data_IF_654177727466
#
_entry.id   IF_654177727466
#
_cell.length_a   1.000
_cell.length_b   1.000
_cell.length_c   1.000
_cell.angle_alpha   90.00
_cell.angle_beta   90.00
_cell.angle_gamma   90.00
#
_symmetry.space_group_name_H-M   'P 1'
#
loop_
_entity.id
_entity.type
_entity.pdbx_description
1 polymer ?
#
# COMPACT_ATOMS: atom_id res chain seq x y z
N UNK A 1 -1.43 -9.92 25.16
CA UNK A 1 -1.59 -8.78 25.43
C UNK A 1 -0.82 -7.76 24.70
N UNK A 2 -0.22 -7.86 24.21
CA UNK A 2 0.91 -7.09 23.79
C UNK A 2 0.92 -6.54 22.66
N UNK A 3 -0.16 -6.43 21.57
CA UNK A 3 0.23 -6.03 20.01
C UNK A 3 0.15 -4.17 19.96
N UNK A 4 -0.84 -3.54 20.66
CA UNK A 4 -0.93 -2.20 20.89
C UNK A 4 0.53 -1.23 21.29
N UNK A 5 1.07 -1.54 22.20
CA UNK A 5 1.88 -0.77 22.39
C UNK A 5 3.06 -0.96 21.99
N UNK A 6 3.31 -2.12 21.11
CA UNK A 6 4.75 -2.75 20.19
C UNK A 6 4.46 -1.71 18.86
N UNK A 7 3.31 -2.10 18.62
CA UNK A 7 2.85 -1.09 17.07
C UNK A 7 3.13 0.34 17.22
N UNK A 8 2.31 1.00 18.58
CA UNK A 8 2.61 2.19 18.51
C UNK A 8 3.84 2.65 18.60
N UNK A 9 4.98 2.14 19.66
CA UNK A 9 6.08 2.25 19.74
C UNK A 9 7.15 2.41 18.58
N UNK A 10 6.60 1.57 17.20
CA UNK A 10 7.24 1.22 16.43
C UNK A 10 6.71 2.72 15.65
N UNK A 11 5.78 3.00 15.45
CA UNK A 11 4.70 3.97 14.65
C UNK A 11 5.50 5.29 14.61
N UNK A 12 6.01 5.55 16.67
CA UNK A 12 6.67 6.81 17.19
C UNK A 12 7.76 6.69 16.62
N UNK A 13 8.40 5.53 16.36
CA UNK A 13 9.85 5.45 16.02
C UNK A 13 10.09 6.11 14.54
N UNK A 14 9.01 5.00 13.37
CA UNK A 14 9.26 6.10 12.14
C UNK A 14 8.66 7.15 12.17
N UNK A 15 7.87 7.72 12.62
CA UNK A 15 7.56 9.58 12.82
C UNK A 15 8.50 9.80 13.83
N UNK A 16 9.49 9.89 14.39
CA UNK A 16 10.03 10.35 15.37
C UNK A 16 9.51 11.23 16.06
N UNK A 17 8.43 10.85 16.69
CA UNK A 17 7.32 11.69 17.66
C UNK A 17 7.50 10.87 18.89
N UNK A 18 7.70 11.41 20.23
CA UNK A 18 7.66 10.87 21.57
C UNK A 18 6.21 10.81 22.08
N UNK A 19 5.17 11.54 21.53
CA UNK A 19 4.30 12.03 22.35
C UNK A 19 3.06 11.28 21.85
N UNK A 20 2.38 10.39 22.63
CA UNK A 20 0.71 9.83 22.79
C UNK A 20 0.02 11.38 21.65
N UNK A 21 -0.46 12.28 22.12
CA UNK A 21 -0.45 13.29 21.28
C UNK A 21 -0.18 13.31 19.60
N UNK A 22 0.93 13.37 19.34
CA UNK A 22 1.14 13.29 17.96
C UNK A 22 0.84 12.52 17.05
N UNK A 23 0.74 11.12 17.74
CA UNK A 23 0.41 9.99 17.20
C UNK A 23 -1.31 10.14 16.56
N UNK A 24 -2.02 10.62 17.75
CA UNK A 24 -2.75 10.77 17.13
C UNK A 24 -3.49 11.90 16.32
N UNK A 25 -2.66 12.70 16.73
CA UNK A 25 -3.10 14.09 15.51
C UNK A 25 -2.79 13.68 14.08
N UNK A 26 -1.57 12.76 14.20
CA UNK A 26 -1.42 12.37 12.48
C UNK A 26 -2.28 11.40 11.93
N UNK A 27 -2.95 10.65 13.01
CA UNK A 27 -4.15 9.34 12.82
C UNK A 27 -5.46 9.95 12.27
N UNK A 28 -5.58 11.26 12.42
CA UNK A 28 -6.76 12.31 12.41
C UNK A 28 -7.48 11.66 13.77
N UNK A 29 -7.32 11.46 14.83
CA UNK A 29 -8.05 11.02 16.42
C UNK A 29 -7.74 11.94 17.26
N UNK A 30 -9.26 12.44 17.73
CA UNK A 30 -9.08 13.38 18.89
C UNK A 30 -7.96 12.56 20.09
N UNK A 31 -7.32 13.04 21.19
CA UNK A 31 -6.57 12.61 22.25
C UNK A 31 -7.95 11.34 23.01
N UNK A 32 -9.05 11.94 23.08
CA UNK A 32 -9.85 10.68 24.53
C UNK A 32 -10.04 9.75 23.31
N UNK A 33 -10.01 9.81 21.77
CA UNK A 33 -10.58 8.84 21.20
C UNK A 33 -9.72 7.52 20.61
N UNK A 34 -7.79 7.92 20.73
CA UNK A 34 -6.71 7.48 21.17
C UNK A 34 -6.66 6.82 22.16
N UNK A 35 -6.84 7.42 23.38
CA UNK A 35 -6.97 7.34 24.97
C UNK A 35 -7.93 5.81 24.91
N UNK A 36 -9.36 5.88 24.68
CA UNK A 36 -10.13 5.21 24.71
C UNK A 36 -9.81 3.58 23.84
N UNK A 37 -9.12 3.64 22.77
CA UNK A 37 -8.59 2.57 21.69
C UNK A 37 -7.55 2.08 22.78
N UNK A 38 -6.71 2.98 23.10
CA UNK A 38 -5.23 2.39 23.84
C UNK A 38 -5.76 1.72 24.76
N UNK A 39 -6.76 2.10 25.96
CA UNK A 39 -7.29 1.21 26.99
C UNK A 39 -7.88 -0.33 26.59
N UNK A 40 -8.56 -0.60 25.08
CA UNK A 40 -8.93 -1.11 24.86
C UNK A 40 -7.94 -2.36 24.19
N UNK A 41 -6.67 -1.92 23.34
CA UNK A 41 -5.65 -2.85 23.16
C UNK A 41 -6.58 -2.79 21.76
N UNK A 42 -7.07 -1.57 20.88
CA UNK A 42 -7.12 -2.34 19.30
C UNK A 42 -7.11 -0.92 18.42
N UNK A 43 -5.80 -1.15 17.69
CA UNK A 43 -4.92 -0.23 16.87
C UNK A 43 -6.18 0.07 16.05
N UNK A 44 -6.16 1.48 15.17
CA UNK A 44 -7.11 1.86 13.96
C UNK A 44 -6.04 1.83 13.33
N UNK A 45 -6.14 0.50 12.52
CA UNK A 45 -5.53 0.33 11.37
C UNK A 45 -5.80 1.10 10.15
N UNK A 46 -7.13 1.58 9.74
CA UNK A 46 -7.53 2.26 9.02
C UNK A 46 -7.07 3.19 8.67
N UNK A 47 -7.15 4.18 9.98
CA UNK A 47 -7.15 5.52 10.60
C UNK A 47 -5.05 5.65 9.53
N UNK A 48 -4.58 4.30 10.37
CA UNK A 48 -2.93 4.37 9.60
C UNK A 48 -2.81 4.52 8.06
N UNK A 49 -3.42 3.63 7.48
CA UNK A 49 -3.69 3.38 6.23
C UNK A 49 -3.57 4.74 5.56
N UNK A 50 -5.23 5.11 6.03
CA UNK A 50 -5.64 6.68 5.35
C UNK A 50 -4.36 7.95 5.47
N UNK A 51 -4.04 7.99 6.84
CA UNK A 51 -2.67 8.31 7.05
C UNK A 51 -1.69 9.05 6.18
N UNK A 52 -1.53 7.42 5.65
CA UNK A 52 -0.41 7.73 5.09
C UNK A 52 -0.39 7.89 3.25
N UNK A 53 -1.85 7.60 3.25
CA UNK A 53 -2.79 8.07 1.75
C UNK A 53 -2.55 9.81 2.11
N UNK A 54 -2.69 10.34 3.01
CA UNK A 54 -2.76 11.68 3.19
C UNK A 54 -1.76 12.18 2.98
N UNK A 55 -0.50 11.60 3.43
CA UNK A 55 1.34 11.99 3.39
C UNK A 55 1.96 11.22 2.66
N UNK A 56 2.06 11.26 1.33
CA UNK A 56 2.84 10.14 0.88
C UNK A 56 4.48 10.35 0.66
N UNK A 57 4.85 11.96 1.55
CA UNK A 57 5.53 12.28 1.56
C UNK A 57 6.67 10.95 2.74
N UNK A 58 5.99 10.62 3.86
CA UNK A 58 6.83 9.73 4.93
C UNK A 58 7.20 8.57 4.17
N UNK A 59 6.46 8.15 3.78
CA UNK A 59 6.77 6.73 2.82
C UNK A 59 7.06 5.94 4.14
N UNK A 60 5.34 5.38 4.71
CA UNK A 60 5.84 4.55 6.04
C UNK A 60 5.68 3.32 5.19
N UNK A 61 6.46 2.07 6.29
CA UNK A 61 6.50 1.30 6.26
C UNK A 61 5.12 0.37 6.69
N UNK A 62 3.66 0.18 5.97
CA UNK A 62 2.26 0.06 7.37
C UNK A 62 2.65 -1.15 7.56
N UNK A 63 3.35 -1.90 6.69
CA UNK A 63 3.55 -3.47 7.50
C UNK A 63 4.40 -3.83 8.17
N UNK A 64 5.69 -3.48 8.36
CA UNK A 64 6.39 -2.83 9.55
C UNK A 64 6.21 -2.55 10.77
N UNK A 65 4.96 -1.76 10.60
CA UNK A 65 4.30 -0.94 11.64
C UNK A 65 3.52 -1.70 12.47
N UNK A 66 2.80 -2.57 12.08
CA UNK A 66 1.69 -3.19 12.21
C UNK A 66 1.99 -4.85 12.92
N UNK A 67 3.46 -5.46 11.98
CA UNK A 67 3.40 -6.70 11.97
C UNK A 67 4.51 -6.85 12.89
N UNK A 68 5.77 -5.68 13.08
CA UNK A 68 6.92 -5.36 12.95
C UNK A 68 8.72 -6.80 12.15
N UNK A 69 7.74 -7.36 11.17
CA UNK A 69 8.79 -7.71 10.32
C UNK A 69 8.34 -6.73 8.89
N UNK A 70 10.23 -6.39 8.78
CA UNK A 70 9.97 -5.28 7.79
C UNK A 70 10.05 -6.30 6.49
N UNK A 71 9.12 -6.10 5.64
CA UNK A 71 8.82 -7.01 4.35
C UNK A 71 9.62 -6.43 3.41
N UNK A 72 11.47 -6.33 3.42
CA UNK A 72 12.06 -5.61 2.94
C UNK A 72 11.55 -5.06 1.85
N UNK A 73 11.44 -3.37 2.31
CA UNK A 73 10.94 -2.62 0.38
C UNK A 73 12.33 -2.70 -0.13
N UNK A 74 12.62 -3.06 -1.33
CA UNK A 74 13.54 -3.51 -1.90
C UNK A 74 13.07 -2.02 -2.65
N UNK A 75 13.75 -1.29 -2.20
CA UNK A 75 14.18 0.36 -3.16
C UNK A 75 15.04 -0.46 -4.04
N UNK A 76 14.42 -0.97 -4.54
CA UNK A 76 15.07 -1.89 -5.96
C UNK A 76 14.51 -0.48 -7.53
N UNK A 77 13.58 0.33 -7.08
CA UNK A 77 13.52 1.59 -7.74
C UNK A 77 14.37 2.30 -8.52
N UNK A 78 15.94 2.21 -7.20
CA UNK A 78 17.04 3.07 -7.85
C UNK A 78 17.84 2.15 -8.35
N UNK A 79 17.90 0.67 -8.03
CA UNK A 79 18.77 -0.01 -8.20
C UNK A 79 18.53 -1.19 -9.77
N UNK A 80 17.24 -0.71 -10.32
CA UNK A 80 16.67 -1.37 -11.27
C UNK A 80 16.98 0.09 -12.45
N UNK A 81 16.90 1.48 -11.72
CA UNK A 81 17.31 2.33 -12.56
C UNK A 81 18.61 2.30 -13.48
N UNK A 82 19.78 2.29 -12.50
CA UNK A 82 21.00 2.17 -12.70
C UNK A 82 21.20 0.45 -13.11
N UNK A 83 20.55 -0.31 -13.14
CA UNK A 83 20.80 -1.66 -14.20
C UNK A 83 20.48 -1.42 -15.37
N UNK A 84 19.30 -0.37 -15.36
CA UNK A 84 18.74 -0.16 -16.91
C UNK A 84 19.77 0.79 -18.15
N UNK A 85 20.53 1.83 -17.04
CA UNK A 85 21.85 2.70 -17.54
C UNK A 85 23.00 2.02 -17.83
N UNK A 86 23.02 0.75 -17.09
CA UNK A 86 24.13 0.18 -17.68
C UNK A 86 24.19 -1.54 -18.54
N UNK A 87 22.99 -1.75 -18.99
CA UNK A 87 22.75 -2.45 -20.04
C UNK A 87 22.94 -2.43 -21.67
N UNK A 88 23.26 -1.18 -21.99
CA UNK A 88 23.21 -0.91 -23.62
C UNK A 88 25.01 -1.88 -24.04
N UNK A 89 24.41 -2.78 -24.82
CA UNK A 89 24.98 -4.08 -25.61
C UNK A 89 25.42 -5.40 -25.22
N UNK A 90 24.57 -6.04 -25.34
CA UNK A 90 25.10 -7.83 -25.37
C UNK A 90 23.99 -8.71 -25.28
N UNK A 91 22.33 -8.47 -25.87
CA UNK A 91 21.81 -9.78 -26.45
C UNK A 91 20.77 -9.64 -27.54
N UNK A 92 21.13 -9.58 -28.42
CA UNK A 92 19.89 -9.75 -29.86
C UNK A 92 19.27 -11.07 -29.74
N UNK A 93 18.40 -10.89 -28.98
CA UNK A 93 17.22 -11.54 -29.59
C UNK A 93 15.54 -12.00 -28.48
N UNK A 94 15.26 -10.97 -28.24
CA UNK A 94 14.08 -11.00 -27.48
C UNK A 94 12.72 -10.01 -28.24
N UNK A 95 12.02 -10.33 -29.31
CA UNK A 95 10.85 -9.53 -29.92
C UNK A 95 11.05 -7.95 -29.54
N UNK A 96 11.28 -7.40 -30.13
CA UNK A 96 10.70 -5.50 -30.68
C UNK A 96 9.65 -5.68 -30.85
N UNK A 97 8.87 -5.27 -30.05
CA UNK A 97 7.60 -4.73 -30.52
C UNK A 97 7.47 -3.13 -29.09
N UNK A 98 7.82 -2.63 -29.43
CA UNK A 98 7.99 -1.48 -28.96
C UNK A 98 6.53 -0.53 -28.85
N UNK A 99 5.54 -1.44 -28.27
CA UNK A 99 4.33 -0.66 -28.00
C UNK A 99 4.38 0.45 -27.01
N UNK A 100 4.06 1.74 -27.24
CA UNK A 100 4.42 2.84 -26.18
C UNK A 100 3.87 2.33 -25.25
N UNK A 101 4.32 2.75 -23.90
CA UNK A 101 3.45 2.49 -22.61
C UNK A 101 2.08 3.44 -22.40
N UNK A 102 2.30 4.62 -23.29
CA UNK A 102 1.49 5.41 -23.28
C UNK A 102 0.69 5.15 -24.78
N UNK A 103 -0.53 5.15 -24.83
CA UNK A 103 -0.98 5.31 -26.01
C UNK A 103 -0.69 6.58 -26.36
N UNK A 104 -0.93 6.58 -27.79
CA UNK A 104 -0.28 8.05 -28.56
C UNK A 104 -1.59 9.07 -27.92
N UNK A 105 -2.86 8.65 -27.88
CA UNK A 105 -4.18 9.20 -27.53
C UNK A 105 -4.27 9.73 -25.73
N UNK A 106 -3.51 9.75 -25.10
CA UNK A 106 -3.28 9.90 -23.99
C UNK A 106 -3.01 11.40 -23.49
N UNK A 107 -4.27 12.05 -23.32
CA UNK A 107 -4.26 13.71 -22.56
C UNK A 107 -3.46 13.88 -20.95
N UNK A 108 -3.42 12.72 -20.63
CA UNK A 108 -2.84 12.56 -18.73
C UNK A 108 -1.36 11.37 -19.09
N UNK A 109 -0.62 11.50 -18.46
CA UNK A 109 0.47 10.98 -18.15
C UNK A 109 0.67 10.17 -16.75
N UNK A 110 0.30 8.76 -17.07
CA UNK A 110 0.07 8.13 -15.58
C UNK A 110 1.46 7.27 -15.33
N UNK A 111 1.73 7.59 -14.63
CA UNK A 111 3.10 6.68 -13.56
C UNK A 111 3.04 5.44 -13.03
N UNK A 112 3.30 4.38 -13.75
CA UNK A 112 3.16 3.22 -13.66
C UNK A 112 4.39 2.78 -12.72
N UNK A 113 4.30 1.60 -11.90
CA UNK A 113 5.06 0.69 -11.82
C UNK A 113 5.86 -0.37 -12.64
N UNK A 114 6.54 -0.80 -12.37
CA UNK A 114 7.10 -2.22 -13.67
C UNK A 114 6.16 -3.33 -13.44
N UNK A 115 5.52 -3.50 -12.37
CA UNK A 115 4.44 -4.95 -12.34
C UNK A 115 2.91 -4.47 -13.34
N UNK A 116 2.79 -2.93 -12.77
CA UNK A 116 1.60 -2.77 -14.04
C UNK A 116 1.49 -2.19 -15.26
N UNK A 117 2.96 -2.07 -15.79
CA UNK A 117 3.90 -1.73 -17.00
C UNK A 117 3.53 -3.10 -17.45
N UNK A 118 3.99 -4.23 -16.72
CA UNK A 118 3.87 -5.42 -17.50
C UNK A 118 2.30 -5.86 -17.12
N UNK A 119 1.42 -5.78 -16.69
CA UNK A 119 0.25 -6.30 -16.58
C UNK A 119 -0.18 -5.58 -17.63
N UNK A 120 0.01 -4.41 -18.15
CA UNK A 120 -0.71 -3.74 -19.37
C UNK A 120 -0.39 -4.43 -20.41
N UNK A 121 1.26 -4.85 -20.88
CA UNK A 121 1.63 -5.18 -21.66
C UNK A 121 1.04 -6.92 -22.27
N UNK A 122 0.74 -7.46 -20.81
CA UNK A 122 -0.05 -8.61 -21.64
C UNK A 122 -0.98 -8.52 -21.55
N UNK A 123 -1.86 -7.05 -21.00
CA UNK A 123 -3.73 -6.78 -21.63
C UNK A 123 -3.34 -6.91 -23.12
N UNK A 124 -2.40 -5.64 -23.59
CA UNK A 124 -2.63 -5.42 -24.67
C UNK A 124 -2.30 -6.55 -25.69
N UNK A 125 -1.43 -7.51 -25.16
CA UNK A 125 -1.14 -8.65 -26.11
C UNK A 125 -2.11 -9.93 -26.52
N UNK A 126 -2.96 -9.91 -25.52
CA UNK A 126 -3.91 -11.25 -25.07
C UNK A 126 -5.62 -10.80 -25.93
N UNK A 127 -5.66 -12.13 -26.20
CA UNK A 127 -7.08 -12.30 -26.99
C UNK A 127 -8.43 -11.37 -26.02
N UNK A 128 -9.45 -11.31 -26.77
CA UNK A 128 -10.96 -10.66 -25.86
C UNK A 128 -11.20 -11.52 -24.57
N UNK A 129 -10.80 -13.38 -24.41
CA UNK A 129 -11.28 -13.75 -23.13
C UNK A 129 -9.79 -13.75 -22.36
N UNK A 130 -8.47 -13.58 -22.88
CA UNK A 130 -7.60 -13.17 -21.56
C UNK A 130 -7.88 -11.59 -21.25
N UNK A 131 -8.43 -10.65 -22.05
CA UNK A 131 -8.54 -9.68 -21.53
C UNK A 131 -9.32 -9.36 -20.78
N UNK A 132 -10.68 -9.88 -20.82
CA UNK A 132 -11.65 -10.41 -19.92
C UNK A 132 -11.37 -11.17 -18.71
N UNK A 133 -10.66 -12.05 -19.05
CA UNK A 133 -10.04 -12.61 -17.56
C UNK A 133 -9.25 -11.84 -16.68
N UNK A 134 -8.46 -10.72 -16.86
CA UNK A 134 -7.36 -10.04 -16.32
C UNK A 134 -8.25 -8.86 -15.97
N UNK A 135 -9.21 -8.15 -16.23
CA UNK A 135 -10.03 -7.21 -15.91
C UNK A 135 -11.23 -8.27 -15.07
N UNK A 136 -11.78 -9.43 -14.80
CA UNK A 136 -12.61 -9.83 -14.01
C UNK A 136 -11.70 -10.21 -12.95
N UNK A 137 -10.35 -10.64 -12.72
CA UNK A 137 -9.36 -10.94 -11.93
C UNK A 137 -9.14 -9.13 -11.10
N UNK A 138 -9.39 -8.31 -11.56
CA UNK A 138 -8.86 -7.14 -10.99
C UNK A 138 -10.11 -6.45 -10.32
N UNK A 139 -11.00 -6.47 -11.14
CA UNK A 139 -12.31 -6.46 -9.88
C UNK A 139 -12.52 -7.06 -8.63
N UNK A 140 -11.97 -8.88 -8.63
CA UNK A 140 -12.16 -9.31 -7.26
C UNK A 140 -11.60 -9.30 -6.76
N UNK A 141 -10.27 -8.84 -7.23
CA UNK A 141 -8.89 -8.05 -6.17
C UNK A 141 -9.83 -6.88 -5.51
N UNK A 142 -9.99 -6.10 -6.10
CA UNK A 142 -10.86 -4.46 -5.72
C UNK A 142 -11.92 -4.81 -4.60
N UNK A 143 -12.82 -5.84 -5.14
CA UNK A 143 -13.96 -6.49 -4.60
C UNK A 143 -13.37 -6.96 -2.94
N UNK A 144 -12.71 -7.94 -3.31
CA UNK A 144 -11.91 -8.51 -1.54
C UNK A 144 -11.10 -7.57 -0.79
N UNK A 145 -10.60 -6.88 -1.66
CA UNK A 145 -9.91 -5.59 -0.70
C UNK A 145 -10.82 -4.96 0.06
N UNK A 146 -11.69 -4.22 -0.68
CA UNK A 146 -12.90 -3.47 -0.08
C UNK A 146 -14.13 -4.40 0.81
N UNK A 147 -13.95 -5.47 0.89
CA UNK A 147 -14.79 -6.05 1.73
C UNK A 147 -14.15 -6.51 2.83
N UNK A 148 -13.05 -6.73 2.79
CA UNK A 148 -11.54 -6.80 4.07
C UNK A 148 -11.76 -5.49 4.73
N UNK A 149 -11.47 -4.61 3.92
CA UNK A 149 -11.72 -2.99 4.76
C UNK A 149 -12.86 -2.98 5.89
N UNK A 150 -13.98 -3.10 5.37
CA UNK A 150 -15.57 -3.31 5.87
C UNK A 150 -15.47 -3.92 6.89
N UNK A 151 -14.83 -5.09 6.78
CA UNK A 151 -14.65 -6.32 7.49
C UNK A 151 -13.87 -6.00 8.56
N UNK A 152 -12.73 -5.31 8.56
CA UNK A 152 -12.00 -5.02 9.79
C UNK A 152 -12.21 -4.16 10.02
N UNK A 153 -13.08 -3.06 10.16
CA UNK A 153 -13.88 -1.53 10.59
C UNK A 153 -15.06 -2.15 11.28
N UNK A 154 -15.97 -3.05 10.49
CA UNK A 154 -16.82 -3.53 11.44
C UNK A 154 -16.30 -4.47 12.85
N UNK A 155 -15.48 -5.23 12.57
CA UNK A 155 -14.76 -5.54 13.69
C UNK A 155 -13.81 -5.06 15.02
N UNK A 156 -13.31 -3.87 14.37
CA UNK A 156 -13.05 -2.41 15.05
C UNK A 156 -14.17 -2.31 15.87
N UNK A 157 -15.10 -1.87 15.57
CA UNK A 157 -16.23 -0.77 15.94
C UNK A 157 -17.15 -1.93 17.25
N UNK A 158 -17.06 -3.41 16.72
CA UNK A 158 -17.88 -4.28 17.35
C UNK A 158 -16.64 -4.51 18.55
N UNK A 159 -15.19 -4.81 18.52
CA UNK A 159 -14.56 -4.66 19.94
C UNK A 159 -14.55 -3.60 20.70
N UNK A 160 -15.22 -2.50 19.91
CA UNK A 160 -15.39 -1.39 20.91
C UNK A 160 -16.53 -0.96 21.52
N UNK A 161 -17.53 -1.99 20.88
CA UNK A 161 -18.88 -1.86 21.26
C UNK A 161 -18.84 -3.17 22.98
N UNK A 162 -18.44 -4.35 22.93
CA UNK A 162 -18.53 -4.87 23.35
C UNK A 162 -18.07 -4.92 25.11
N UNK A 163 -17.25 -3.57 25.75
CA UNK A 163 -17.17 -2.87 26.56
C UNK A 163 -17.91 -2.27 27.30
N UNK A 164 -19.31 -2.47 27.18
CA UNK A 164 -20.11 -1.91 28.14
C UNK A 164 -20.90 -2.40 29.12
#
# INVERSE_FOLDING_TARGET
>A
MENFTDILNRLKTVLSVSMDKEVAEFLGLTKSAFAERKRRGVFPENALRLAELNHPELRLDIDYILTGESGNPSYDELDVINSLKNTDMSNKERFKTEIPSTPVDADTSVLLNFDEMRLLSYFRKSDMKGKQLLLDTGKMCQEYSLTMLKWTEYTEKDKLNYTK
#
